data_IF_110451162402
#
_entry.id   IF_110451162402
#
_cell.length_a   1.000
_cell.length_b   1.000
_cell.length_c   1.000
_cell.angle_alpha   90.00
_cell.angle_beta   90.00
_cell.angle_gamma   90.00
#
_symmetry.space_group_name_H-M   'P 1'
#
loop_
_entity.id
_entity.type
_entity.pdbx_description
1 polymer ?
#
# COMPACT_ATOMS: atom_id res chain seq x y z
N UNK A 1 -16.55 -13.42 14.23
CA UNK A 1 -15.37 -12.74 13.95
C UNK A 1 -14.66 -11.42 13.29
N UNK A 2 -14.00 -10.80 14.38
CA UNK A 2 -14.00 -9.35 13.50
C UNK A 2 -13.03 -8.94 12.06
N UNK A 3 -13.58 -8.77 10.97
CA UNK A 3 -12.69 -8.57 9.83
C UNK A 3 -12.03 -7.34 9.99
N UNK A 4 -12.04 -6.84 11.38
CA UNK A 4 -11.46 -5.62 11.01
C UNK A 4 -10.21 -5.46 12.17
N UNK A 5 -10.07 -6.66 12.85
CA UNK A 5 -8.74 -7.18 13.81
C UNK A 5 -7.28 -6.51 13.45
N UNK A 6 -6.89 -5.81 13.66
CA UNK A 6 -5.83 -4.93 13.81
C UNK A 6 -4.58 -5.49 14.33
N UNK A 7 -5.19 -5.84 15.79
CA UNK A 7 -4.36 -6.45 16.83
C UNK A 7 -3.59 -7.85 16.11
N UNK A 8 -1.96 -8.10 16.93
CA UNK A 8 -1.33 -9.33 16.10
C UNK A 8 -1.84 -10.52 16.80
N UNK A 9 -2.11 -10.21 18.32
CA UNK A 9 -2.39 -11.48 19.03
C UNK A 9 -3.70 -11.91 19.29
N UNK A 10 -4.62 -11.03 18.11
CA UNK A 10 -6.15 -11.36 17.98
C UNK A 10 -6.90 -11.98 17.22
N UNK A 11 -5.68 -12.09 16.09
CA UNK A 11 -6.03 -12.44 14.74
C UNK A 11 -6.17 -13.67 14.75
N UNK A 12 -7.34 -14.55 14.13
CA UNK A 12 -7.48 -15.88 14.07
C UNK A 12 -6.48 -16.78 13.89
N UNK A 13 -6.89 -18.14 14.21
CA UNK A 13 -5.68 -19.06 14.33
C UNK A 13 -5.77 -19.78 12.68
N UNK A 14 -7.18 -19.42 12.04
CA UNK A 14 -7.30 -19.56 10.79
C UNK A 14 -7.16 -18.11 9.74
N UNK A 15 -5.93 -17.54 10.38
CA UNK A 15 -5.86 -16.43 9.32
C UNK A 15 -4.73 -17.15 8.41
N UNK A 16 -4.71 -16.62 6.91
CA UNK A 16 -3.68 -16.63 6.13
C UNK A 16 -2.39 -15.95 6.20
N UNK A 17 -2.72 -15.23 6.88
CA UNK A 17 -1.32 -14.46 7.22
C UNK A 17 -1.12 -14.03 8.67
N UNK A 18 -1.88 -15.32 9.41
CA UNK A 18 -0.78 -15.61 11.30
C UNK A 18 -0.01 -15.55 10.92
N UNK A 19 1.04 -16.09 10.03
CA UNK A 19 2.40 -16.30 10.09
C UNK A 19 3.16 -14.93 10.10
N UNK A 20 2.59 -13.77 9.63
CA UNK A 20 3.32 -12.49 9.06
C UNK A 20 2.42 -11.80 9.75
N UNK A 21 2.29 -11.09 11.00
CA UNK A 21 1.40 -10.66 11.64
C UNK A 21 1.26 -9.03 11.40
N UNK A 22 2.43 -8.59 11.14
CA UNK A 22 2.63 -7.03 10.73
C UNK A 22 1.82 -6.70 8.90
N UNK A 23 1.59 -8.26 8.65
CA UNK A 23 1.33 -7.96 7.22
C UNK A 23 -0.01 -7.42 6.97
N UNK A 24 -0.34 -5.76 6.49
CA UNK A 24 -1.45 -5.11 6.62
C UNK A 24 -2.05 -5.08 7.67
N UNK A 25 -1.42 -5.05 8.99
CA UNK A 25 -2.26 -4.86 10.12
C UNK A 25 -1.57 -3.53 10.82
N UNK A 26 -1.78 -2.74 11.21
CA UNK A 26 -1.50 -1.88 12.59
C UNK A 26 -2.54 -1.49 13.67
N UNK A 27 -2.20 -1.81 14.87
CA UNK A 27 -2.91 -1.09 16.05
C UNK A 27 -2.07 -0.12 16.54
N UNK A 28 -2.14 1.04 16.54
CA UNK A 28 -1.16 1.55 17.72
C UNK A 28 -1.01 1.49 19.08
N UNK A 29 0.08 1.62 19.42
CA UNK A 29 0.70 0.88 20.70
C UNK A 29 1.47 2.14 21.65
N UNK A 30 1.04 2.31 22.49
CA UNK A 30 1.87 3.80 23.50
C UNK A 30 2.59 3.20 23.22
N UNK A 31 3.81 2.21 23.53
CA UNK A 31 5.49 2.18 22.96
C UNK A 31 5.67 1.89 21.80
N UNK A 32 4.90 2.33 20.91
CA UNK A 32 5.20 2.44 19.51
C UNK A 32 6.52 3.45 19.40
N UNK A 33 7.50 2.86 18.67
CA UNK A 33 8.57 3.56 18.45
C UNK A 33 8.25 5.02 17.13
N UNK A 34 8.43 6.16 17.69
CA UNK A 34 8.34 7.38 17.21
C UNK A 34 9.03 8.41 16.30
N UNK A 35 9.29 8.58 15.34
CA UNK A 35 10.43 9.36 15.09
C UNK A 35 10.53 10.88 15.65
N UNK A 36 11.72 11.13 16.29
CA UNK A 36 12.03 12.57 16.61
C UNK A 36 11.58 13.80 15.60
N UNK A 37 11.08 14.71 15.85
CA UNK A 37 9.92 15.64 14.72
C UNK A 37 11.32 16.53 14.57
N UNK A 38 12.32 16.52 15.44
CA UNK A 38 13.24 17.56 14.86
C UNK A 38 14.42 17.21 13.48
N UNK A 39 14.11 16.03 13.49
CA UNK A 39 15.24 14.85 12.57
C UNK A 39 14.35 15.09 11.27
N UNK A 40 13.22 15.08 10.89
CA UNK A 40 12.13 14.85 9.83
C UNK A 40 12.44 15.93 8.73
N UNK A 41 12.71 15.54 7.49
CA UNK A 41 12.57 16.40 6.39
C UNK A 41 14.30 17.04 6.30
N UNK A 42 15.31 16.59 7.15
CA UNK A 42 16.20 17.15 7.67
C UNK A 42 17.72 16.48 7.55
N UNK A 43 18.37 16.99 6.14
CA UNK A 43 19.69 15.95 6.08
C UNK A 43 21.04 17.01 6.66
N UNK A 44 20.62 17.63 7.70
CA UNK A 44 22.07 17.53 8.64
C UNK A 44 22.82 16.55 9.19
N UNK A 45 23.96 16.49 9.31
CA UNK A 45 25.03 15.28 9.87
C UNK A 45 24.07 14.63 10.94
N UNK A 46 24.16 15.08 11.63
CA UNK A 46 23.51 14.95 12.90
C UNK A 46 22.01 14.00 12.66
N UNK A 47 21.00 14.52 11.67
CA UNK A 47 20.01 13.76 11.12
C UNK A 47 20.17 12.78 10.46
N UNK A 48 21.46 12.59 9.97
CA UNK A 48 21.60 11.76 8.90
C UNK A 48 22.03 10.30 9.79
N UNK A 49 22.76 10.75 11.32
CA UNK A 49 23.50 9.36 12.25
C UNK A 49 21.89 9.02 13.40
N UNK A 50 21.07 9.98 13.05
CA UNK A 50 20.12 9.78 13.27
C UNK A 50 19.24 8.51 13.05
N UNK A 51 19.10 8.67 11.91
CA UNK A 51 18.34 8.25 10.56
C UNK A 51 18.93 6.95 10.62
N UNK A 52 20.48 6.56 10.58
CA UNK A 52 21.14 5.48 10.47
C UNK A 52 20.86 4.41 11.57
N UNK A 53 21.28 5.63 13.38
CA UNK A 53 20.40 4.83 14.16
C UNK A 53 18.95 3.98 13.52
N UNK A 54 17.81 4.70 12.98
CA UNK A 54 16.62 4.45 12.98
C UNK A 54 16.60 3.11 11.77
N UNK A 55 17.51 3.18 10.69
CA UNK A 55 17.60 1.65 10.12
C UNK A 55 18.43 0.92 10.72
N UNK A 56 18.80 1.07 12.05
CA UNK A 56 19.32 -0.23 12.55
C UNK A 56 18.02 -1.38 13.26
N UNK A 57 17.22 -0.03 13.65
CA UNK A 57 15.95 -0.93 14.09
C UNK A 57 14.98 -1.53 12.88
N UNK A 58 15.04 -1.54 12.13
CA UNK A 58 14.84 -2.41 10.96
C UNK A 58 15.66 -3.34 10.90
N UNK A 59 15.26 -4.61 10.84
CA UNK A 59 15.27 -5.85 10.89
C UNK A 59 14.23 -6.71 10.16
N UNK A 60 14.68 -8.01 9.79
CA UNK A 60 13.71 -9.18 9.80
C UNK A 60 12.63 -9.13 10.45
N UNK A 61 12.30 -9.01 11.57
CA UNK A 61 11.81 -8.98 12.87
C UNK A 61 10.17 -8.14 12.44
N UNK A 62 10.29 -6.95 11.97
CA UNK A 62 9.63 -5.99 11.44
C UNK A 62 9.54 -5.68 9.96
N UNK A 63 9.87 -6.74 9.44
CA UNK A 63 9.61 -6.86 7.82
C UNK A 63 8.17 -7.41 7.57
N UNK A 64 7.35 -6.81 7.31
CA UNK A 64 6.40 -7.65 7.21
C UNK A 64 5.79 -8.63 5.79
N UNK A 65 7.01 -8.73 5.00
CA UNK A 65 7.19 -9.84 3.88
C UNK A 65 8.91 -9.06 3.41
N UNK A 66 8.84 -10.44 2.71
CA UNK A 66 10.67 -10.67 1.83
C UNK A 66 10.48 -9.85 0.71
N UNK A 67 11.35 -8.99 0.00
CA UNK A 67 10.84 -8.61 -1.40
C UNK A 67 11.98 -9.25 -2.34
N UNK A 68 11.06 -10.13 -2.60
CA UNK A 68 12.09 -11.35 -3.41
C UNK A 68 13.15 -10.50 -4.82
N UNK A 69 12.23 -9.43 -5.30
CA UNK A 69 12.76 -8.83 -6.63
C UNK A 69 14.30 -8.13 -6.34
N UNK A 70 14.74 -8.19 -5.31
CA UNK A 70 15.65 -7.38 -5.19
C UNK A 70 15.64 -6.28 -5.18
N UNK A 71 14.25 -5.36 -4.39
CA UNK A 71 14.21 -4.23 -4.39
C UNK A 71 14.22 -3.77 -3.25
N UNK A 72 13.53 -2.35 -2.68
CA UNK A 72 13.68 -2.18 -1.25
C UNK A 72 12.52 -3.10 -0.31
N UNK A 73 12.76 -3.39 0.98
CA UNK A 73 11.97 -4.36 1.49
C UNK A 73 11.18 -3.03 2.02
N UNK A 74 10.08 -2.90 2.71
CA UNK A 74 9.09 -2.48 3.38
C UNK A 74 9.40 -2.53 5.64
N UNK A 75 9.32 -2.42 6.13
CA UNK A 75 10.02 -1.52 7.59
C UNK A 75 8.89 -1.52 8.08
N UNK A 76 8.44 -1.56 9.16
CA UNK A 76 7.11 -1.16 10.01
C UNK A 76 7.85 -0.66 11.57
N UNK A 77 8.84 -0.35 11.71
CA UNK A 77 9.03 0.30 13.33
C UNK A 77 7.96 1.20 13.89
N UNK A 78 7.44 0.40 15.21
CA UNK A 78 6.27 0.91 15.55
C UNK A 78 5.29 2.40 14.52
N UNK A 79 5.45 3.81 14.90
CA UNK A 79 4.31 4.31 14.38
C UNK A 79 4.72 5.04 12.41
N UNK A 80 5.96 4.58 11.80
CA UNK A 80 6.09 4.80 10.72
C UNK A 80 6.51 3.16 9.92
N UNK A 81 6.31 3.33 8.47
CA UNK A 81 6.55 2.49 7.35
C UNK A 81 7.91 3.09 6.99
N UNK A 82 9.02 2.38 6.73
CA UNK A 82 10.42 2.44 6.25
C UNK A 82 10.96 1.82 4.88
N UNK A 83 10.81 1.91 3.75
CA UNK A 83 10.99 1.30 2.56
C UNK A 83 12.82 1.94 2.40
N UNK A 84 13.47 0.45 2.53
CA UNK A 84 15.35 0.71 2.02
C UNK A 84 15.63 -0.86 1.75
N UNK A 85 16.57 -0.75 1.23
CA UNK A 85 17.12 -2.26 0.68
C UNK A 85 18.45 -2.14 1.46
N UNK A 86 18.68 -1.60 3.25
CA UNK A 86 19.82 -1.68 3.56
C UNK A 86 20.29 -3.19 4.27
N UNK A 87 19.03 -4.19 4.32
CA UNK A 87 19.80 -5.43 3.99
C UNK A 87 19.73 -6.24 3.07
N UNK A 88 19.44 -5.49 1.61
CA UNK A 88 20.30 -6.40 0.76
C UNK A 88 21.37 -5.67 0.21
N UNK A 89 22.43 -6.93 -0.10
CA UNK A 89 23.51 -6.86 -0.63
C UNK A 89 23.84 -5.61 -1.84
N UNK A 90 25.46 -5.02 -1.60
CA UNK A 90 25.22 -3.76 -2.49
C UNK A 90 25.28 -4.27 -4.08
N UNK A 91 24.00 -3.26 -4.60
CA UNK A 91 24.44 -4.34 -6.46
C UNK A 91 25.55 -3.97 -6.99
N UNK A 92 25.53 -4.42 -8.14
CA UNK A 92 26.68 -4.52 -9.13
C UNK A 92 26.26 -4.56 -11.07
N UNK A 93 27.10 -3.81 -10.75
CA UNK A 93 26.95 -3.49 -12.40
C UNK A 93 25.79 -2.75 -12.82
N UNK A 94 25.18 -2.60 -14.08
CA UNK A 94 23.99 -1.57 -14.18
C UNK A 94 22.86 -1.37 -13.27
N UNK A 95 22.96 -2.15 -12.63
CA UNK A 95 21.61 -2.13 -11.16
C UNK A 95 22.08 -1.44 -9.99
N UNK A 96 23.62 -1.08 -9.95
CA UNK A 96 24.23 -1.01 -8.97
C UNK A 96 23.56 -0.18 -7.84
N UNK A 97 22.61 0.80 -8.53
CA UNK A 97 21.40 1.41 -7.41
C UNK A 97 20.47 1.47 -9.01
N UNK A 98 19.32 1.09 -7.79
CA UNK A 98 18.00 0.98 -8.38
C UNK A 98 17.71 2.30 -7.86
N UNK A 99 17.22 3.50 -8.77
CA UNK A 99 17.16 4.71 -8.46
C UNK A 99 15.91 4.92 -7.89
N UNK A 100 15.16 5.09 -6.73
CA UNK A 100 13.54 5.44 -6.41
C UNK A 100 13.54 6.35 -6.32
N UNK A 101 14.48 7.80 -6.79
CA UNK A 101 14.28 9.25 -6.32
C UNK A 101 12.87 9.49 -7.39
N UNK A 102 12.19 9.25 -8.57
CA UNK A 102 10.89 9.14 -8.99
C UNK A 102 9.78 8.95 -8.79
N UNK A 103 9.45 7.67 -7.97
CA UNK A 103 8.85 7.23 -7.21
C UNK A 103 8.64 7.81 -5.93
N UNK A 104 9.07 7.99 -5.12
CA UNK A 104 9.24 8.69 -3.27
C UNK A 104 8.68 10.21 -3.95
N UNK A 105 9.57 11.21 -4.91
CA UNK A 105 9.09 11.85 -4.98
C UNK A 105 7.53 12.16 -5.49
N UNK A 106 7.38 11.02 -6.40
CA UNK A 106 5.56 11.01 -6.80
C UNK A 106 4.68 10.29 -5.47
N UNK A 107 5.56 9.66 -4.66
CA UNK A 107 4.57 9.31 -3.37
C UNK A 107 4.29 10.48 -2.17
N UNK A 108 5.91 10.95 -2.19
CA UNK A 108 5.61 12.28 -1.58
C UNK A 108 4.54 12.93 -2.40
N UNK A 109 4.42 13.64 -3.06
CA UNK A 109 3.56 14.91 -3.83
C UNK A 109 2.42 14.02 -3.63
N UNK A 110 2.00 13.08 -4.46
CA UNK A 110 0.60 12.15 -4.26
C UNK A 110 -0.14 12.24 -2.77
N UNK A 111 0.93 11.80 -1.91
CA UNK A 111 -0.12 11.85 -0.31
C UNK A 111 0.32 13.31 0.26
N UNK A 112 0.49 14.32 -0.29
CA UNK A 112 0.32 15.31 0.07
C UNK A 112 -0.76 16.12 0.10
N UNK A 113 -1.87 15.55 -1.30
CA UNK A 113 -2.89 15.86 -1.67
C UNK A 113 -4.06 15.08 -0.40
N UNK A 114 -3.86 14.32 0.32
CA UNK A 114 -3.97 12.98 1.26
C UNK A 114 -3.79 13.21 2.56
N UNK A 115 -2.97 13.47 2.64
CA UNK A 115 -1.89 13.88 4.75
C UNK A 115 -0.88 14.13 4.72
N UNK A 116 0.26 14.43 5.18
CA UNK A 116 1.24 14.64 5.98
C UNK A 116 2.05 13.71 5.34
N UNK A 117 3.47 13.92 4.61
CA UNK A 117 4.41 12.66 4.62
C UNK A 117 5.66 13.79 5.90
N UNK A 118 6.47 12.31 6.30
CA UNK A 118 7.61 12.58 7.26
C UNK A 118 8.76 12.95 6.36
N UNK A 119 9.30 12.09 5.39
CA UNK A 119 10.50 12.62 4.94
C UNK A 119 10.99 11.68 3.54
N UNK A 120 11.94 11.79 2.23
CA UNK A 120 12.47 11.37 2.02
C UNK A 120 14.08 11.28 1.73
N UNK A 121 14.87 10.30 2.44
CA UNK A 121 16.61 10.89 2.76
C UNK A 121 17.10 9.70 1.76
N UNK A 122 18.35 10.37 1.89
CA UNK A 122 19.55 9.28 1.08
C UNK A 122 20.21 9.34 2.38
N UNK A 123 20.45 7.98 2.73
CA UNK A 123 21.15 7.30 4.11
C UNK A 123 22.50 6.50 3.32
N UNK A 124 23.60 6.50 3.66
CA UNK A 124 24.62 5.22 3.09
C UNK A 124 24.63 5.67 1.74
N UNK A 125 24.32 6.30 0.92
CA UNK A 125 23.54 6.43 -1.13
C UNK A 125 22.72 5.55 -1.04
N UNK A 126 21.91 5.30 -0.46
CA UNK A 126 20.49 4.27 -0.49
C UNK A 126 19.36 5.25 -0.23
N UNK A 127 18.14 5.19 -1.63
CA UNK A 127 17.43 6.21 -1.42
C UNK A 127 16.34 5.27 0.38
N UNK A 128 15.91 6.08 1.22
CA UNK A 128 14.86 6.01 2.09
C UNK A 128 13.93 6.51 2.43
N UNK A 129 12.68 5.87 2.18
CA UNK A 129 11.62 6.65 2.28
C UNK A 129 10.36 6.15 3.66
N UNK A 130 10.08 7.52 4.40
CA UNK A 130 9.73 7.55 5.60
C UNK A 130 8.38 8.09 5.78
N UNK A 131 6.89 7.20 6.50
CA UNK A 131 5.80 7.26 6.08
C UNK A 131 4.97 7.29 7.47
N UNK A 132 4.22 7.82 7.83
CA UNK A 132 3.35 7.57 8.77
C UNK A 132 2.47 5.84 8.84
N UNK A 133 2.35 5.13 9.90
CA UNK A 133 1.31 4.13 9.38
C UNK A 133 0.16 4.50 9.73
N UNK A 134 -1.33 4.01 8.83
CA UNK A 134 -2.21 4.56 9.16
C UNK A 134 -3.04 3.16 9.97
N UNK A 135 -3.33 3.71 11.16
CA UNK A 135 -4.44 2.52 12.08
C UNK A 135 -5.37 1.75 11.07
N UNK A 136 -5.18 0.36 11.30
CA UNK A 136 -6.35 -0.28 10.56
C UNK A 136 -5.57 -1.73 9.90
N UNK A 137 -6.73 -2.43 8.69
CA UNK A 137 -6.59 -3.57 7.98
C UNK A 137 -6.22 -3.38 6.74
N UNK A 138 -5.66 -3.74 6.09
CA UNK A 138 -5.54 -4.51 4.58
C UNK A 138 -6.58 -5.02 4.45
N UNK A 139 -7.27 -3.99 3.46
CA UNK A 139 -8.48 -4.91 2.61
C UNK A 139 -8.44 -6.52 2.21
N UNK A 140 -7.11 -6.34 1.65
CA UNK A 140 -6.66 -7.87 1.40
C UNK A 140 -6.69 -8.86 2.50
N UNK A 141 -6.68 -8.64 3.37
CA UNK A 141 -6.50 -9.33 4.57
C UNK A 141 -7.79 -9.55 5.11
N UNK A 142 -8.44 -8.66 5.67
CA UNK A 142 -10.00 -8.27 5.41
C UNK A 142 -11.06 -9.25 4.40
N UNK A 143 -10.57 -9.20 3.27
CA UNK A 143 -11.62 -9.80 2.22
C UNK A 143 -11.85 -11.05 2.52
N UNK A 144 -11.27 -12.37 2.98
CA UNK A 144 -11.56 -13.29 3.06
C UNK A 144 -12.92 -13.28 4.46
N UNK A 145 -13.28 -12.49 5.09
CA UNK A 145 -13.95 -12.65 6.40
C UNK A 145 -15.09 -11.46 6.35
N UNK A 146 -15.16 -10.76 4.81
CA UNK A 146 -16.50 -9.65 4.64
C UNK A 146 -17.28 -10.18 4.10
N UNK A 147 -18.27 -9.94 4.15
CA UNK A 147 -19.25 -10.52 3.30
C UNK A 147 -19.46 -9.80 1.67
N UNK A 148 -20.27 -10.21 0.68
CA UNK A 148 -20.53 -9.43 -0.79
C UNK A 148 -21.15 -8.38 -0.85
N UNK A 149 -21.68 -8.03 0.51
CA UNK A 149 -22.98 -6.40 0.57
C UNK A 149 -21.33 -5.70 0.77
N UNK A 150 -20.70 -6.12 1.97
CA UNK A 150 -19.44 -5.53 2.46
C UNK A 150 -18.63 -5.18 1.05
N UNK A 151 -18.04 -5.89 0.45
CA UNK A 151 -17.60 -5.52 -0.81
C UNK A 151 -18.23 -4.93 -1.29
N UNK A 152 -19.15 -4.70 -2.04
CA UNK A 152 -19.91 -4.27 -2.71
C UNK A 152 -19.65 -2.37 -2.29
N UNK A 153 -20.02 -2.25 -0.73
CA UNK A 153 -19.98 -1.16 -0.05
C UNK A 153 -18.56 -0.64 -0.11
N UNK A 154 -17.79 -1.72 -0.21
CA UNK A 154 -15.86 -0.61 -0.53
C UNK A 154 -15.79 -0.19 -2.10
N UNK A 155 -16.30 -1.09 -3.24
CA UNK A 155 -16.23 -0.52 -4.13
C UNK A 155 -17.05 0.51 -4.67
N UNK A 156 -18.04 1.19 -3.84
CA UNK A 156 -18.54 2.25 -3.81
C UNK A 156 -17.99 3.39 -3.54
N UNK A 157 -17.59 3.20 -1.96
CA UNK A 157 -16.94 4.38 -1.15
C UNK A 157 -15.86 4.54 -2.27
N UNK A 158 -15.21 3.69 -3.44
CA UNK A 158 -13.84 4.05 -4.10
C UNK A 158 -14.74 5.39 -5.16
N UNK A 159 -16.30 5.37 -5.74
CA UNK A 159 -16.33 5.13 -6.62
C UNK A 159 -17.11 6.95 -6.42
N UNK A 160 -17.60 6.64 -5.03
CA UNK A 160 -18.83 7.94 -4.98
C UNK A 160 -17.88 9.54 -4.41
N UNK A 161 -16.47 9.41 -4.51
CA UNK A 161 -15.77 10.46 -4.61
C UNK A 161 -15.64 11.05 -5.91
N UNK A 162 -15.70 10.57 -6.95
CA UNK A 162 -15.46 10.80 -8.41
C UNK A 162 -16.45 11.77 -8.73
N UNK A 163 -16.52 13.13 -8.78
CA UNK A 163 -16.99 14.31 -9.56
C UNK A 163 -15.90 14.80 -10.87
N UNK A 164 -15.27 14.38 -10.54
CA UNK A 164 -13.69 14.63 -11.36
C UNK A 164 -13.92 14.65 -12.70
N UNK A 165 -13.99 15.43 -13.94
CA UNK A 165 -13.91 15.36 -15.46
C UNK A 165 -12.37 15.88 -15.38
N UNK A 166 -11.75 14.37 -16.37
CA UNK A 166 -10.73 14.15 -17.25
C UNK A 166 -9.35 14.45 -16.29
N UNK A 167 -9.42 15.31 -15.15
CA UNK A 167 -8.16 15.80 -14.47
C UNK A 167 -7.80 15.22 -12.98
N UNK A 168 -8.61 14.58 -12.66
CA UNK A 168 -8.96 14.41 -11.36
C UNK A 168 -7.24 13.11 -11.02
N UNK A 169 -7.26 13.78 -9.97
CA UNK A 169 -6.04 13.24 -9.07
C UNK A 169 -6.31 11.14 -8.77
N UNK A 170 -5.30 10.20 -9.68
CA UNK A 170 -5.72 9.35 -9.54
C UNK A 170 -4.71 8.41 -8.99
N UNK A 171 -5.11 7.20 -8.11
CA UNK A 171 -3.71 6.04 -7.59
C UNK A 171 -3.34 6.05 -8.57
N UNK A 172 -3.51 5.01 -9.64
CA UNK A 172 -3.36 4.81 -10.70
C UNK A 172 -2.70 3.09 -10.24
N UNK A 173 -2.51 2.50 -9.34
CA UNK A 173 -2.65 0.93 -9.26
C UNK A 173 -3.92 0.59 -7.57
N UNK A 174 -4.85 1.09 -7.79
CA UNK A 174 -5.65 0.74 -6.97
C UNK A 174 -5.86 -1.16 -6.86
N UNK A 175 -5.87 -1.45 -5.73
CA UNK A 175 -5.65 -2.45 -5.32
C UNK A 175 -6.50 -2.93 -3.82
N UNK A 176 -6.55 -4.63 -3.39
CA UNK A 176 -6.97 -4.35 -2.16
C UNK A 176 -5.98 -4.22 -1.11
N UNK A 177 -4.58 -4.60 -1.72
CA UNK A 177 -3.83 -4.20 -0.50
C UNK A 177 -3.32 -2.86 -0.71
N UNK A 178 -3.49 -1.92 -0.86
CA UNK A 178 -3.46 -0.37 -0.77
C UNK A 178 -4.43 0.09 -0.47
N UNK A 179 -5.43 -0.41 -0.07
CA UNK A 179 -6.97 0.08 0.87
C UNK A 179 -6.73 -0.35 2.54
N UNK A 180 -6.73 1.04 2.91
CA UNK A 180 -6.73 0.59 5.04
C UNK A 180 -8.61 0.97 4.90
N UNK A 181 -8.94 -0.28 5.67
CA UNK A 181 -10.34 -0.23 6.06
C UNK A 181 -10.16 -0.36 7.43
N UNK A 182 -11.00 -0.03 8.55
CA UNK A 182 -11.27 0.26 9.56
C UNK A 182 -13.38 0.39 9.61
N UNK A 183 -13.92 -0.05 10.43
CA UNK A 183 -15.35 -0.61 10.63
C UNK A 183 -16.36 -0.43 9.49
N UNK A 184 -15.95 -1.06 7.99
CA UNK A 184 -16.54 -1.13 7.20
C UNK A 184 -16.51 0.51 6.15
N UNK A 185 -15.24 1.55 6.75
CA UNK A 185 -15.03 2.34 5.54
C UNK A 185 -13.75 2.32 5.55
N UNK A 186 -13.00 2.13 4.27
CA UNK A 186 -11.24 2.95 3.47
C UNK A 186 -11.29 3.88 4.75
N UNK A 187 -9.76 3.88 5.26
CA UNK A 187 -9.46 4.95 6.11
C UNK A 187 -8.53 5.61 5.66
N UNK A 188 -7.78 4.80 4.46
CA UNK A 188 -6.47 4.99 3.48
C UNK A 188 -6.21 4.52 2.56
N UNK A 189 -5.37 5.21 1.93
CA UNK A 189 -4.90 4.78 0.67
C UNK A 189 -3.32 4.98 1.01
N UNK A 190 -2.31 3.67 0.75
CA UNK A 190 -0.82 3.47 0.67
C UNK A 190 -0.71 3.34 -0.73
N UNK A 191 0.58 3.42 -0.66
CA UNK A 191 1.50 3.24 -2.36
C UNK A 191 1.30 3.97 -3.41
N UNK A 192 1.93 5.27 -3.11
CA UNK A 192 0.97 6.34 -4.32
C UNK A 192 1.95 6.90 -5.90
N UNK A 193 3.01 5.88 -5.46
CA UNK A 193 4.52 5.49 -6.55
C UNK A 193 3.89 5.73 -7.74
N UNK A 194 2.81 5.75 -8.32
CA UNK A 194 2.45 5.78 -9.94
C UNK A 194 1.08 6.23 -9.77
N UNK A 195 0.82 6.85 -8.75
CA UNK A 195 -0.52 8.21 -8.65
C UNK A 195 -0.22 9.44 -9.94
N UNK A 196 -1.14 9.51 -10.10
CA UNK A 196 -0.85 11.33 -10.93
C UNK A 196 -2.28 11.81 -11.46
N UNK A 197 -2.22 12.96 -12.28
CA UNK A 197 -3.49 13.20 -13.07
C UNK A 197 -3.81 12.90 -14.31
N UNK A 198 -4.66 12.38 -14.39
CA UNK A 198 -5.35 11.13 -15.00
C UNK A 198 -6.83 11.23 -15.83
N UNK A 199 -7.93 11.92 -14.49
CA UNK A 199 -8.94 11.57 -14.58
C UNK A 199 -9.53 10.54 -14.86
N UNK A 200 -10.97 10.10 -14.53
CA UNK A 200 -11.58 8.73 -14.65
C UNK A 200 -11.45 8.11 -15.70
N UNK A 201 -11.68 8.27 -16.29
CA UNK A 201 -12.29 7.99 -18.12
C UNK A 201 -10.85 7.51 -18.39
N UNK A 202 -10.20 8.02 -18.57
CA UNK A 202 -8.94 7.79 -18.66
C UNK A 202 -7.84 6.42 -17.89
N UNK A 203 -8.12 6.73 -16.68
CA UNK A 203 -7.57 5.54 -16.04
C UNK A 203 -8.71 4.55 -16.34
N UNK A 204 -10.12 4.46 -16.07
CA UNK A 204 -10.56 3.69 -16.63
C UNK A 204 -10.34 2.32 -17.55
N UNK A 205 -10.00 3.60 -19.27
CA UNK A 205 -9.42 2.82 -19.98
C UNK A 205 -7.98 1.84 -19.43
N UNK A 206 -7.23 2.61 -19.14
CA UNK A 206 -5.72 2.03 -18.86
C UNK A 206 -6.41 0.61 -17.85
N UNK A 207 -7.63 1.01 -17.18
CA UNK A 207 -7.67 -0.28 -16.13
C UNK A 207 -8.22 -1.44 -17.05
N UNK A 208 -8.75 -0.97 -17.69
CA UNK A 208 -9.48 -2.49 -18.64
C UNK A 208 -8.36 -2.97 -19.97
N UNK A 209 -7.73 -1.94 -20.35
CA UNK A 209 -6.81 -2.06 -21.61
C UNK A 209 -5.60 -3.51 -21.23
N UNK A 210 -5.02 -3.13 -19.96
CA UNK A 210 -3.79 -3.40 -19.71
C UNK A 210 -3.69 -3.55 -17.78
N UNK A 211 -4.53 -3.24 -17.28
CA UNK A 211 -4.16 -3.84 -16.18
C UNK A 211 -5.36 -5.55 -15.38
N UNK A 212 -6.13 -5.48 -15.84
CA UNK A 212 -7.42 -6.12 -15.52
C UNK A 212 -6.80 -7.65 -15.80
N UNK A 213 -6.99 -8.77 -14.85
CA UNK A 213 -6.34 -10.19 -14.91
C UNK A 213 -7.59 -9.99 -15.55
N UNK A 214 -7.86 -10.98 -16.81
CA UNK A 214 -8.44 -12.13 -17.59
C UNK A 214 -8.85 -13.35 -16.69
N UNK A 215 -9.93 -13.73 -17.66
CA UNK A 215 -10.20 -14.99 -16.94
C UNK A 215 -9.43 -16.14 -17.65
N UNK A 216 -8.74 -15.71 -18.99
CA UNK A 216 -7.81 -16.97 -19.49
C UNK A 216 -6.41 -16.39 -18.87
N UNK A 217 -6.12 -15.41 -18.27
CA UNK A 217 -4.77 -15.57 -17.02
C UNK A 217 -4.78 -16.85 -16.15
N UNK A 218 -6.04 -17.27 -15.65
CA UNK A 218 -6.38 -18.43 -14.81
C UNK A 218 -6.82 -19.56 -15.24
N UNK A 219 -6.86 -20.10 -16.22
CA UNK A 219 -7.47 -20.74 -17.30
C UNK A 219 -6.95 -22.45 -16.52
N UNK A 220 -5.23 -22.06 -16.53
CA UNK A 220 -5.05 -23.25 -15.99
C UNK A 220 -4.88 -24.14 -14.87
N UNK A 221 -5.92 -23.00 -13.56
CA UNK A 221 -5.94 -23.11 -12.44
C UNK A 221 -6.96 -24.19 -12.12
N UNK A 222 -7.98 -23.98 -12.74
CA UNK A 222 -9.20 -24.51 -12.16
C UNK A 222 -10.20 -24.58 -11.36
N UNK A 223 -10.15 -22.95 -11.29
CA UNK A 223 -10.78 -22.42 -10.15
C UNK A 223 -12.23 -22.63 -10.24
N UNK A 224 -12.99 -22.27 -9.08
CA UNK A 224 -14.44 -22.34 -9.24
C UNK A 224 -14.95 -20.78 -9.89
N UNK A 225 -16.16 -20.80 -10.04
CA UNK A 225 -16.90 -19.56 -10.72
C UNK A 225 -16.37 -18.33 -9.27
N UNK A 226 -16.66 -19.00 -8.16
CA UNK A 226 -16.84 -18.03 -7.25
C UNK A 226 -15.78 -17.40 -6.87
N UNK A 227 -14.42 -18.10 -7.11
CA UNK A 227 -13.33 -17.81 -6.50
C UNK A 227 -12.89 -16.74 -7.80
N UNK A 228 -13.10 -16.99 -8.76
CA UNK A 228 -12.90 -16.05 -10.32
C UNK A 228 -13.65 -14.79 -10.17
N UNK A 229 -14.74 -14.81 -9.42
CA UNK A 229 -15.58 -13.82 -9.15
C UNK A 229 -15.01 -13.17 -8.52
N UNK A 230 -14.52 -13.44 -7.79
CA UNK A 230 -13.79 -12.94 -6.59
C UNK A 230 -12.75 -12.38 -6.78
N UNK A 231 -11.70 -13.00 -7.61
CA UNK A 231 -9.95 -12.26 -8.01
C UNK A 231 -10.49 -11.23 -8.74
N UNK A 232 -11.49 -11.47 -9.95
CA UNK A 232 -12.05 -10.15 -10.81
C UNK A 232 -12.96 -8.90 -10.20
N UNK A 233 -13.27 -9.02 -8.98
CA UNK A 233 -14.57 -8.30 -8.61
C UNK A 233 -14.27 -6.87 -9.23
N UNK A 234 -12.87 -6.80 -8.88
CA UNK A 234 -12.03 -4.87 -9.31
C UNK A 234 -11.84 -4.83 -10.54
N UNK A 235 -12.01 -5.74 -11.09
CA UNK A 235 -11.91 -5.14 -12.96
C UNK A 235 -13.06 -4.11 -13.35
N UNK A 236 -14.22 -4.04 -12.97
CA UNK A 236 -15.06 -2.78 -13.17
C UNK A 236 -15.47 -2.11 -12.42
N UNK A 237 -14.11 -1.96 -11.91
CA UNK A 237 -14.28 -0.61 -10.83
C UNK A 237 -14.84 0.59 -11.34
N UNK A 238 -13.87 1.13 -12.62
CA UNK A 238 -14.06 2.22 -13.02
C UNK A 238 -15.38 2.16 -14.08
N UNK A 239 -16.03 1.07 -14.37
CA UNK A 239 -17.05 0.91 -15.11
C UNK A 239 -18.42 2.19 -14.54
N UNK A 240 -18.76 2.64 -14.91
CA UNK A 240 -19.99 3.92 -14.81
C UNK A 240 -21.18 2.74 -14.40
N UNK A 241 -21.76 3.06 -13.51
CA UNK A 241 -23.09 2.52 -13.26
C UNK A 241 -24.11 2.15 -14.43
N UNK A 242 -24.22 1.08 -14.86
CA UNK A 242 -24.95 1.15 -16.06
C UNK A 242 -25.50 1.72 -16.83
N UNK A 243 -25.53 3.07 -16.68
CA UNK A 243 -26.59 4.07 -16.81
C UNK A 243 -26.03 5.05 -18.57
N UNK A 244 -25.36 4.77 -18.95
CA UNK A 244 -24.74 4.88 -20.01
C UNK A 244 -25.64 4.30 -21.19
N UNK A 245 -26.94 5.06 -21.77
CA UNK A 245 -27.97 4.71 -21.96
C UNK A 245 -27.95 4.01 -23.52
N UNK A 246 -28.88 2.49 -23.32
CA UNK A 246 -29.25 2.96 -25.30
C UNK A 246 -30.11 3.99 -25.61
#
# INVERSE_FOLDING_TARGET
>A
MNPYEAKEEESPSTDRYADVPLYGRYFPRPDDFKPEGRYINSTTPESLEYWCSVLQKCTETNRPYENQDRGRDVFAPGTVIIKSSHLKGALRGRRSHRNYSYADVNEVGATAFARKVLDEVKINGRDVFVQERIPGIGLNVAWQYISQSQKSSFKQQTRSDNEDTDRGFMHNDFSQSNCIADNDKIVGLVDRETAGRFGWKIVGRVHVDMRPLKRKNFAALNFSEEILRDILFWNDLYNGDGNDGK
#
